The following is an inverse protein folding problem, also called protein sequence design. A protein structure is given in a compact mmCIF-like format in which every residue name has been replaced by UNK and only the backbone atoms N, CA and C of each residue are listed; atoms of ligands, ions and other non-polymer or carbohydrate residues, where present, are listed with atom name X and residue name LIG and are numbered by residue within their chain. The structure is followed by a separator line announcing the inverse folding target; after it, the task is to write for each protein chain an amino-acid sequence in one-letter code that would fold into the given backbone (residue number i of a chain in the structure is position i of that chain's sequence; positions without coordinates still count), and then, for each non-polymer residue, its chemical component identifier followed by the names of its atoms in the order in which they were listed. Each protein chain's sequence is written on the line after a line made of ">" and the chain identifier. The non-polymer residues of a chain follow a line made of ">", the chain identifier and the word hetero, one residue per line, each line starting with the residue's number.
data_IF_272374177873
#
_entry.id   IF_272374177873
#
_cell.length_a   1.000
_cell.length_b   1.000
_cell.length_c   1.000
_cell.angle_alpha   90.00
_cell.angle_beta   90.00
_cell.angle_gamma   90.00
#
_symmetry.space_group_name_H-M   'P 1'
#
loop_
_entity.id
_entity.type
_entity.pdbx_description
1 polymer ?
#
# COMPACT_ATOMS: atom_id res chain seq x y z
N UNK A 1 41.72 42.53 46.14
CA UNK A 1 42.26 44.28 45.90
C UNK A 1 42.61 44.45 44.33
N UNK A 2 42.79 45.70 43.86
CA UNK A 2 43.05 45.72 42.09
C UNK A 2 44.47 46.23 42.05
N UNK A 3 44.71 45.76 41.06
CA UNK A 3 45.61 46.19 40.00
C UNK A 3 45.98 45.24 38.84
N UNK A 4 45.73 45.27 37.30
CA UNK A 4 45.88 46.42 36.58
C UNK A 4 47.11 47.26 35.92
N UNK A 5 47.65 46.36 34.74
CA UNK A 5 48.58 47.10 33.79
C UNK A 5 49.42 45.70 33.35
N UNK A 6 49.95 46.04 31.96
CA UNK A 6 49.98 46.67 30.93
C UNK A 6 50.03 45.59 29.54
N UNK A 7 49.58 46.36 28.26
CA UNK A 7 49.74 45.99 26.66
C UNK A 7 51.21 45.45 26.27
N UNK A 8 50.75 44.89 25.96
CA UNK A 8 51.39 44.84 24.20
C UNK A 8 50.34 44.53 23.17
N UNK A 9 50.64 44.74 21.84
CA UNK A 9 50.02 44.99 20.49
C UNK A 9 50.69 44.07 19.71
N UNK A 10 49.96 43.12 19.03
CA UNK A 10 50.02 42.61 17.94
C UNK A 10 48.89 42.14 16.75
N UNK A 11 48.54 43.29 15.85
CA UNK A 11 47.39 43.35 15.07
C UNK A 11 48.20 41.96 13.45
N UNK A 12 47.24 41.46 13.92
CA UNK A 12 47.05 40.24 12.66
C UNK A 12 46.33 40.01 11.88
N UNK A 13 46.41 40.90 10.79
CA UNK A 13 45.22 41.02 9.45
C UNK A 13 45.03 39.77 8.84
N UNK A 14 44.14 38.94 9.08
CA UNK A 14 43.71 37.42 8.27
C UNK A 14 42.48 38.19 7.76
N UNK A 15 42.40 38.17 6.08
CA UNK A 15 41.49 38.52 5.21
C UNK A 15 40.40 38.10 5.97
N UNK A 16 39.32 38.70 5.56
CA UNK A 16 38.04 38.20 5.32
C UNK A 16 37.38 37.79 3.83
N UNK A 17 37.95 36.46 4.18
CA UNK A 17 37.24 35.43 3.18
C UNK A 17 36.03 35.11 3.04
N UNK A 18 34.77 35.84 3.23
CA UNK A 18 33.53 35.77 3.22
C UNK A 18 32.92 34.91 1.67
N UNK A 19 33.75 33.45 2.26
CA UNK A 19 33.24 31.87 1.52
C UNK A 19 31.60 31.97 1.68
N UNK A 20 30.72 32.65 0.69
CA UNK A 20 29.31 32.31 1.22
C UNK A 20 29.60 30.36 1.07
N UNK A 21 29.70 29.83 2.07
CA UNK A 21 29.15 28.68 2.35
C UNK A 21 27.41 28.32 2.09
N UNK A 22 27.13 28.56 0.30
CA UNK A 22 25.54 28.02 0.35
C UNK A 22 25.30 26.72 0.88
N UNK A 23 24.58 26.66 1.86
CA UNK A 23 24.44 25.33 2.53
C UNK A 23 23.83 24.17 1.18
N UNK A 24 25.21 23.28 0.64
CA UNK A 24 24.45 22.23 -0.16
C UNK A 24 23.18 21.78 0.42
N UNK A 25 22.36 21.88 -0.25
CA UNK A 25 20.79 21.28 0.07
C UNK A 25 20.86 19.65 0.73
N UNK A 26 21.02 19.55 2.02
CA UNK A 26 20.54 18.30 2.23
C UNK A 26 19.91 17.77 1.92
N UNK A 27 20.41 16.65 0.60
CA UNK A 27 20.00 15.87 -0.11
C UNK A 27 19.08 14.89 0.74
N UNK A 28 17.62 15.29 1.09
CA UNK A 28 16.73 14.36 1.76
C UNK A 28 16.30 12.77 1.30
N UNK A 29 17.15 12.08 2.23
CA UNK A 29 17.32 10.72 1.98
C UNK A 29 15.78 10.11 1.54
N UNK A 30 16.33 9.70 -0.04
CA UNK A 30 15.15 9.29 -0.90
C UNK A 30 14.15 8.18 0.16
N UNK A 31 13.48 8.92 -0.08
CA UNK A 31 11.60 8.27 0.71
C UNK A 31 11.34 6.71 0.27
N UNK A 32 11.12 6.24 1.12
CA UNK A 32 10.57 4.96 0.55
C UNK A 32 9.95 4.90 -1.00
N UNK A 33 10.20 4.28 -1.88
CA UNK A 33 9.53 4.52 -3.28
C UNK A 33 7.80 3.92 -3.34
N UNK A 34 7.91 2.74 -2.40
CA UNK A 34 6.34 2.42 -2.05
C UNK A 34 5.35 3.23 -1.95
N UNK A 35 5.75 4.98 -1.37
CA UNK A 35 5.32 6.61 -0.95
C UNK A 35 4.82 6.99 -2.41
N UNK A 36 3.76 7.17 -2.92
CA UNK A 36 2.81 8.15 -4.01
C UNK A 36 2.01 7.66 -4.65
N UNK A 37 1.34 7.40 -5.90
CA UNK A 37 0.00 7.03 -6.49
C UNK A 37 0.28 6.39 -7.65
N UNK A 38 -0.33 4.76 -7.08
CA UNK A 38 -0.30 3.37 -7.92
C UNK A 38 -1.34 3.02 -8.61
N UNK A 39 -1.36 2.82 -10.00
CA UNK A 39 -2.32 2.58 -10.92
C UNK A 39 -2.12 0.92 -10.74
N UNK A 40 -2.97 -0.22 -10.09
CA UNK A 40 -3.05 -1.13 -10.65
C UNK A 40 -3.24 -2.15 -11.80
N UNK A 41 -2.06 -2.52 -12.30
CA UNK A 41 -1.87 -3.01 -14.02
C UNK A 41 -2.38 -4.15 -14.26
N UNK A 42 -2.29 -5.10 -13.05
CA UNK A 42 -2.47 -6.35 -12.87
C UNK A 42 -2.86 -7.13 -11.10
N UNK A 43 -4.07 -8.08 -11.60
CA UNK A 43 -4.19 -8.70 -10.04
C UNK A 43 -4.11 -10.35 -10.38
N UNK A 44 -3.74 -10.83 -9.07
CA UNK A 44 -3.71 -12.64 -9.48
C UNK A 44 -3.99 -12.90 -8.26
N UNK A 45 -5.10 -13.59 -7.51
CA UNK A 45 -5.11 -14.42 -6.78
C UNK A 45 -5.54 -15.60 -6.46
N UNK A 46 -4.78 -16.37 -6.16
CA UNK A 46 -4.82 -18.16 -5.79
C UNK A 46 -5.14 -18.44 -4.06
N UNK A 47 -5.74 -19.30 -4.29
CA UNK A 47 -6.06 -20.06 -2.86
C UNK A 47 -6.44 -21.45 -3.05
N UNK A 48 -6.34 -22.47 -1.83
CA UNK A 48 -6.37 -23.71 -2.04
C UNK A 48 -6.41 -23.53 -0.62
N UNK A 49 -7.61 -23.76 0.37
CA UNK A 49 -8.38 -23.99 1.82
C UNK A 49 -9.43 -25.09 2.15
N UNK A 50 -8.69 -26.45 2.14
CA UNK A 50 -9.51 -27.46 2.29
C UNK A 50 -9.82 -27.65 0.77
N UNK A 51 -10.98 -27.93 0.69
CA UNK A 51 -11.63 -28.91 -0.53
C UNK A 51 -12.11 -27.62 -1.47
N UNK A 52 -11.70 -26.40 -1.10
CA UNK A 52 -12.34 -25.54 -1.86
C UNK A 52 -10.69 -24.72 -2.33
N UNK A 53 -11.28 -24.28 -3.76
CA UNK A 53 -10.07 -23.47 -4.67
C UNK A 53 -10.94 -22.66 -5.06
N UNK A 54 -9.56 -21.16 -5.45
CA UNK A 54 -10.62 -20.09 -6.09
C UNK A 54 -9.22 -19.73 -6.98
N UNK A 55 -9.65 -18.60 -7.86
CA UNK A 55 -8.32 -18.26 -8.73
C UNK A 55 -8.99 -16.78 -8.66
N UNK A 56 -8.54 -15.50 -8.43
CA UNK A 56 -8.89 -14.32 -9.02
C UNK A 56 -8.31 -13.50 -9.76
N UNK A 57 -8.97 -12.23 -10.81
CA UNK A 57 -8.02 -11.11 -11.41
C UNK A 57 -9.06 -10.10 -11.74
N UNK A 58 -8.91 -9.15 -12.45
CA UNK A 58 -9.65 -7.98 -12.73
C UNK A 58 -8.74 -6.63 -11.92
N UNK A 59 -9.67 -6.12 -11.98
CA UNK A 59 -9.46 -4.74 -10.87
C UNK A 59 -8.37 -4.00 -10.91
N UNK A 60 -8.23 -3.91 -12.40
CA UNK A 60 -7.01 -2.97 -13.26
C UNK A 60 -7.65 -1.96 -13.28
N UNK A 61 -6.75 -0.63 -13.12
CA UNK A 61 -7.59 0.80 -13.21
C UNK A 61 -7.69 1.57 -12.10
N UNK A 62 -7.86 0.09 -10.51
CA UNK A 62 -8.00 0.91 -9.34
C UNK A 62 -6.74 1.60 -9.46
N UNK A 63 -6.92 2.84 -8.37
CA UNK A 63 -5.84 3.49 -7.67
C UNK A 63 -5.34 3.31 -6.16
N UNK A 64 -3.96 3.17 -5.71
CA UNK A 64 -3.56 3.02 -4.26
C UNK A 64 -2.71 4.11 -3.99
N UNK A 65 -3.22 4.53 -3.03
CA UNK A 65 -2.35 5.91 -2.72
C UNK A 65 -1.67 5.51 -1.35
N UNK A 66 -0.49 5.40 -1.14
CA UNK A 66 0.50 5.34 -0.04
C UNK A 66 1.10 6.47 0.53
N UNK A 67 1.30 6.95 1.88
CA UNK A 67 2.12 7.38 2.77
C UNK A 67 2.83 6.73 3.71
N UNK A 68 3.65 7.27 4.61
CA UNK A 68 4.25 6.84 5.37
C UNK A 68 3.09 6.34 7.18
N UNK A 69 2.10 7.06 7.09
CA UNK A 69 0.80 6.48 8.09
C UNK A 69 -0.16 6.03 7.66
N UNK A 70 -0.61 6.13 6.15
CA UNK A 70 -2.36 5.79 5.37
C UNK A 70 -1.93 5.21 4.06
N UNK A 71 -2.96 4.40 3.86
CA UNK A 71 -3.31 3.97 2.40
C UNK A 71 -4.60 4.24 1.78
N UNK A 72 -4.71 4.54 0.73
CA UNK A 72 -5.77 5.08 0.39
C UNK A 72 -6.46 4.04 -0.85
N UNK A 73 -7.36 3.70 -1.49
CA UNK A 73 -7.73 3.04 -2.41
C UNK A 73 -8.78 3.41 -3.07
N UNK A 74 -8.73 3.93 -4.11
CA UNK A 74 -10.27 4.46 -5.03
C UNK A 74 -10.25 3.67 -6.11
N UNK A 75 -11.53 3.20 -5.98
CA UNK A 75 -12.40 1.99 -7.34
C UNK A 75 -13.14 2.72 -8.58
N UNK A 76 -12.60 4.39 -8.18
CA UNK A 76 -13.83 4.54 -9.19
C UNK A 76 -13.61 4.60 -10.49
N UNK A 77 -12.27 3.93 -10.59
CA UNK A 77 -12.01 3.07 -12.64
C UNK A 77 -11.37 1.89 -12.29
N UNK A 78 -11.75 1.08 -11.51
CA UNK A 78 -11.07 -0.24 -11.42
C UNK A 78 -12.68 -0.91 -12.27
N UNK A 79 -11.65 -1.73 -13.16
CA UNK A 79 -12.41 -3.18 -13.60
C UNK A 79 -13.21 -3.90 -12.89
N UNK A 80 -14.20 -4.54 -13.16
CA UNK A 80 -14.57 -6.02 -12.31
C UNK A 80 -13.16 -6.84 -11.92
N UNK A 81 -13.45 -7.28 -10.46
CA UNK A 81 -12.71 -9.04 -10.22
C UNK A 81 -13.92 -9.89 -10.22
N UNK A 82 -12.98 -11.18 -11.33
CA UNK A 82 -13.77 -12.04 -11.25
C UNK A 82 -12.97 -13.13 -10.80
N UNK A 83 -13.89 -14.01 -9.38
CA UNK A 83 -13.38 -15.12 -8.89
C UNK A 83 -13.85 -16.44 -9.70
N UNK A 84 -13.13 -17.50 -10.23
CA UNK A 84 -13.70 -19.02 -10.46
C UNK A 84 -12.82 -19.59 -9.55
N UNK A 85 -13.62 -20.86 -9.19
CA UNK A 85 -12.78 -21.42 -8.09
C UNK A 85 -14.06 -22.79 -7.98
N UNK A 86 -13.30 -23.61 -6.99
CA UNK A 86 -14.53 -25.24 -7.13
C UNK A 86 -14.16 -25.04 -4.98
N UNK A 87 -15.86 -26.12 -5.18
CA UNK A 87 -16.00 -26.39 -3.80
C UNK A 87 -17.37 -27.25 -3.56
N UNK A 88 -16.51 -28.29 -2.71
CA UNK A 88 -16.91 -29.88 -2.36
C UNK A 88 -17.11 -30.47 -4.66
N UNK A 89 -16.91 -30.31 -5.33
CA UNK A 89 -16.51 -30.37 -6.49
C UNK A 89 -17.74 -29.58 -7.39
N UNK A 90 -18.30 -28.41 -6.73
CA UNK A 90 -19.13 -28.00 -8.02
C UNK A 90 -17.82 -26.02 -8.41
N UNK A 91 -18.35 -26.22 -9.57
CA UNK A 91 -17.47 -25.03 -9.91
C UNK A 91 -18.05 -23.89 -9.82
N UNK A 92 -17.76 -22.62 -9.21
CA UNK A 92 -18.34 -21.51 -8.71
C UNK A 92 -17.65 -20.24 -10.24
N UNK A 93 -18.65 -19.25 -10.09
CA UNK A 93 -17.99 -17.94 -10.62
C UNK A 93 -18.72 -16.73 -9.62
N UNK A 94 -18.01 -16.38 -8.95
CA UNK A 94 -18.32 -14.87 -8.78
C UNK A 94 -17.54 -13.69 -8.74
N UNK A 95 -18.38 -12.79 -9.40
CA UNK A 95 -18.22 -11.39 -10.02
C UNK A 95 -18.04 -10.01 -9.07
N UNK A 96 -17.08 -9.43 -8.69
CA UNK A 96 -17.18 -8.06 -7.51
C UNK A 96 -16.96 -6.93 -8.36
N UNK A 97 -18.13 -6.31 -8.17
CA UNK A 97 -17.94 -4.82 -8.80
C UNK A 97 -17.35 -3.54 -8.03
N UNK A 98 -16.27 -3.34 -7.73
CA UNK A 98 -15.60 -2.05 -6.50
C UNK A 98 -15.99 -0.96 -6.65
N UNK A 99 -16.53 0.05 -6.05
CA UNK A 99 -16.82 1.36 -6.26
C UNK A 99 -15.95 2.63 -5.23
N UNK A 100 -16.04 3.92 -5.30
CA UNK A 100 -16.06 4.81 -4.56
C UNK A 100 -14.26 4.17 -3.69
N UNK A 101 -13.96 5.39 -2.54
CA UNK A 101 -12.73 5.18 -2.23
C UNK A 101 -12.84 4.73 -0.39
N UNK A 102 -11.87 3.82 -0.38
CA UNK A 102 -11.57 3.18 0.84
C UNK A 102 -10.42 4.00 1.74
N UNK A 103 -10.01 3.87 2.78
CA UNK A 103 -8.87 4.34 3.34
C UNK A 103 -8.66 4.15 4.89
N UNK A 104 -7.60 3.58 4.77
CA UNK A 104 -6.84 2.93 6.47
C UNK A 104 -5.87 4.05 6.78
N UNK A 105 -5.60 3.83 7.89
CA UNK A 105 -4.29 4.27 8.70
C UNK A 105 -3.31 2.75 8.68
N UNK A 106 -2.32 3.33 8.28
CA UNK A 106 -0.87 1.91 8.21
C UNK A 106 0.82 2.01 8.21
N UNK A 107 1.08 1.16 8.16
CA UNK A 107 2.05 0.88 9.19
C UNK A 107 3.24 0.47 7.43
N UNK A 108 4.22 1.41 6.99
CA UNK A 108 5.28 1.48 6.08
C UNK A 108 6.44 0.78 6.35
N UNK A 109 7.19 -0.15 6.12
CA UNK A 109 8.58 -0.84 6.68
C UNK A 109 9.25 -0.57 5.68
N UNK A 110 10.49 -0.49 5.14
CA UNK A 110 11.71 -0.41 4.45
C UNK A 110 11.90 0.34 3.00
N UNK A 111 12.44 0.32 2.21
CA UNK A 111 12.73 1.29 0.85
C UNK A 111 12.26 0.90 -0.10
N UNK A 112 13.18 -0.31 -0.87
CA UNK A 112 13.23 -0.48 -2.00
C UNK A 112 12.36 -2.18 -2.01
N UNK A 113 12.69 -2.35 -0.71
CA UNK A 113 11.45 -3.97 -0.06
C UNK A 113 11.15 -3.67 1.19
N UNK A 114 9.89 -4.52 1.46
CA UNK A 114 9.64 -4.15 3.31
C UNK A 114 8.09 -4.45 3.04
N UNK A 115 7.41 -4.10 4.07
CA UNK A 115 5.99 -4.28 4.55
C UNK A 115 5.38 -3.36 4.32
N UNK A 116 4.06 -3.34 3.67
CA UNK A 116 3.04 -2.50 4.13
C UNK A 116 1.82 -3.36 5.01
N UNK A 117 1.10 -3.11 6.15
CA UNK A 117 0.48 -3.00 7.18
C UNK A 117 -0.76 -2.51 6.97
N UNK A 118 -1.87 -2.53 6.64
CA UNK A 118 -3.35 -1.60 7.09
C UNK A 118 -3.96 -1.99 8.46
N UNK A 119 -4.38 -1.05 9.16
CA UNK A 119 -4.93 -1.36 10.48
C UNK A 119 -6.79 -1.43 9.77
N UNK A 120 -7.37 -2.13 10.12
CA UNK A 120 -8.85 -2.91 9.62
C UNK A 120 -9.66 -1.91 10.15
N UNK A 121 -9.45 -2.08 11.91
CA UNK A 121 -10.18 -1.09 12.30
C UNK A 121 -10.32 0.51 12.37
N UNK A 122 -9.55 1.07 11.57
CA UNK A 122 -9.25 2.05 10.87
C UNK A 122 -10.03 2.76 9.63
N UNK A 123 -10.30 1.89 9.17
CA UNK A 123 -11.30 1.81 7.99
C UNK A 123 -12.18 2.70 7.54
N UNK A 124 -12.08 3.70 6.68
CA UNK A 124 -13.01 4.74 6.47
C UNK A 124 -13.33 5.21 4.87
N UNK A 125 -13.89 6.14 4.04
CA UNK A 125 -14.60 6.44 2.97
C UNK A 125 -15.21 5.24 3.12
N UNK A 126 -16.56 5.78 1.75
CA UNK A 126 -17.86 5.20 1.27
C UNK A 126 -17.40 4.21 0.04
N UNK A 127 -16.43 3.35 0.52
CA UNK A 127 -16.09 2.19 -0.78
C UNK A 127 -17.31 0.72 -0.62
N UNK A 128 -17.69 0.81 -1.79
CA UNK A 128 -18.30 -0.67 -1.92
C UNK A 128 -18.22 -1.38 -2.66
N UNK A 129 -18.48 -2.69 -2.06
CA UNK A 129 -18.31 -4.08 -2.85
C UNK A 129 -19.95 -4.52 -3.65
N UNK A 130 -20.08 -5.01 -5.04
CA UNK A 130 -21.26 -5.30 -5.40
C UNK A 130 -20.59 -6.48 -5.66
N UNK A 131 -21.51 -7.55 -5.51
CA UNK A 131 -20.92 -9.23 -5.63
C UNK A 131 -21.94 -9.86 -6.93
N UNK A 132 -21.61 -10.77 -7.56
CA UNK A 132 -22.89 -11.79 -8.25
C UNK A 132 -22.16 -13.30 -8.21
N UNK A 133 -22.90 -14.06 -8.30
CA UNK A 133 -22.72 -15.46 -8.01
C UNK A 133 -23.12 -16.33 -9.19
N UNK A 134 -22.61 -16.15 -10.20
CA UNK A 134 -23.09 -17.42 -11.33
C UNK A 134 -24.73 -16.23 -12.26
N UNK A 135 -24.29 -14.75 -11.96
CA UNK A 135 -24.83 -14.23 -12.72
C UNK A 135 -25.97 -13.38 -11.78
N UNK A 136 -25.91 -13.97 -10.94
CA UNK A 136 -26.95 -13.83 -9.75
C UNK A 136 -26.47 -12.60 -8.94
N UNK A 137 -27.50 -11.75 -8.56
CA UNK A 137 -26.94 -10.49 -7.55
C UNK A 137 -26.70 -10.78 -6.06
N UNK A 138 -25.75 -11.20 -5.20
CA UNK A 138 -25.83 -11.25 -3.75
C UNK A 138 -26.20 -10.42 -2.77
N UNK A 139 -26.01 -8.79 -3.54
CA UNK A 139 -26.13 -8.06 -2.54
C UNK A 139 -25.32 -6.62 -2.52
N UNK A 140 -24.72 -6.22 -1.77
CA UNK A 140 -23.79 -4.99 -1.93
C UNK A 140 -23.34 -4.25 -0.29
N UNK A 141 -22.12 -4.59 0.03
CA UNK A 141 -21.76 -4.22 0.89
C UNK A 141 -20.73 -3.08 1.30
N UNK A 142 -20.65 -2.36 2.79
CA UNK A 142 -19.76 -1.25 2.67
C UNK A 142 -18.48 -1.71 3.67
N UNK A 143 -17.24 -1.66 2.23
CA UNK A 143 -16.32 -2.30 2.60
C UNK A 143 -15.48 -1.39 4.36
N UNK A 144 -15.58 -0.28 4.71
CA UNK A 144 -15.08 0.23 5.67
C UNK A 144 -15.81 -0.40 7.32
N UNK A 145 -17.34 -1.07 6.79
CA UNK A 145 -17.78 -1.80 8.04
C UNK A 145 -17.49 -3.39 8.16
N UNK A 146 -17.08 -3.84 6.87
CA UNK A 146 -16.91 -5.28 7.04
C UNK A 146 -15.34 -5.27 7.50
N UNK A 147 -14.06 -4.46 6.88
CA UNK A 147 -12.72 -4.52 7.61
C UNK A 147 -13.24 -4.17 9.01
N UNK A 148 -14.01 -3.28 9.26
CA UNK A 148 -14.14 -2.71 11.01
C UNK A 148 -14.61 -4.16 11.66
N UNK A 149 -15.30 -4.72 11.11
CA UNK A 149 -16.11 -6.41 11.46
C UNK A 149 -15.08 -7.29 11.77
N UNK A 150 -13.94 -7.28 10.58
CA UNK A 150 -12.62 -7.96 10.78
C UNK A 150 -13.24 -9.56 9.45
N UNK A 151 -14.05 -8.92 8.42
CA UNK A 151 -14.15 -9.15 7.01
C UNK A 151 -13.23 -8.48 6.26
N UNK A 152 -12.03 -9.74 6.07
CA UNK A 152 -10.88 -9.24 4.67
C UNK A 152 -11.48 -9.71 3.57
N UNK A 153 -10.62 -9.02 2.41
CA UNK A 153 -10.93 -9.45 1.03
C UNK A 153 -9.62 -9.46 0.12
N UNK A 154 -9.10 -10.41 -0.22
CA UNK A 154 -7.81 -10.68 -0.79
C UNK A 154 -7.44 -9.71 -1.66
N UNK A 155 -8.18 -8.75 -2.55
CA UNK A 155 -8.59 -7.68 -3.63
C UNK A 155 -7.62 -6.37 -2.22
N UNK A 156 -7.51 -6.25 -1.18
CA UNK A 156 -7.49 -5.56 -0.26
C UNK A 156 -6.58 -6.03 0.55
N UNK A 157 -5.49 -6.46 0.78
CA UNK A 157 -4.51 -7.59 1.50
C UNK A 157 -4.21 -6.50 2.62
N UNK A 158 -4.94 -6.49 4.16
CA UNK A 158 -4.40 -6.05 5.30
C UNK A 158 -2.94 -6.12 5.45
N UNK A 159 -2.12 -7.14 4.75
CA UNK A 159 -0.71 -7.30 5.01
C UNK A 159 -0.18 -7.51 3.64
N UNK A 160 1.27 -6.98 3.32
CA UNK A 160 1.55 -7.43 1.97
C UNK A 160 3.01 -7.04 1.72
N UNK A 161 4.07 -8.20 1.66
CA UNK A 161 5.35 -7.89 1.17
C UNK A 161 5.39 -7.01 -0.02
N UNK A 162 6.35 -6.16 -0.29
CA UNK A 162 6.40 -5.23 -1.39
C UNK A 162 7.35 -5.35 -2.18
N UNK A 163 8.05 -5.10 -3.29
CA UNK A 163 9.04 -4.23 -3.90
C UNK A 163 8.50 -3.88 -4.51
N UNK A 164 9.48 -2.17 -4.76
CA UNK A 164 9.41 -1.19 -5.75
C UNK A 164 10.57 -0.21 -6.69
N UNK A 165 10.46 0.56 -7.58
CA UNK A 165 11.10 1.42 -8.43
C UNK A 165 10.52 2.40 -7.95
N UNK A 166 11.22 3.19 -8.87
CA UNK A 166 10.44 4.82 -9.46
C UNK A 166 8.76 4.58 -10.12
N UNK A 167 9.05 3.38 -11.05
CA UNK A 167 8.31 3.48 -11.85
C UNK A 167 7.15 2.39 -11.63
N UNK A 168 7.21 1.58 -10.84
CA UNK A 168 6.55 0.01 -10.25
C UNK A 168 6.42 -0.14 -8.77
N UNK A 169 5.01 -1.01 -8.60
CA UNK A 169 5.13 -1.50 -7.15
C UNK A 169 4.51 -2.57 -7.21
N UNK A 170 5.18 -3.61 -6.57
CA UNK A 170 4.67 -5.08 -6.61
C UNK A 170 3.95 -5.46 -4.84
N UNK A 171 2.70 -5.70 -4.75
CA UNK A 171 2.66 -6.21 -3.31
C UNK A 171 2.35 -7.60 -3.85
N UNK A 172 2.56 -8.45 -2.62
CA UNK A 172 2.39 -9.84 -2.66
C UNK A 172 1.92 -10.44 -0.98
N UNK A 173 1.05 -11.09 -0.98
CA UNK A 173 0.78 -11.31 0.20
C UNK A 173 0.62 -13.32 0.17
N UNK A 174 1.54 -13.99 1.02
CA UNK A 174 1.51 -15.16 0.33
C UNK A 174 1.38 -15.79 2.58
N UNK A 175 0.26 -16.71 1.86
CA UNK A 175 0.30 -17.89 3.59
C UNK A 175 0.03 -19.05 3.20
N UNK A 176 0.66 -19.68 4.30
CA UNK A 176 1.11 -21.40 3.85
C UNK A 176 0.75 -21.89 5.17
N UNK A 177 0.04 -22.90 5.40
CA UNK A 177 -0.74 -24.01 6.60
C UNK A 177 -1.00 -25.16 6.41
N UNK A 178 -1.32 -25.66 7.30
CA UNK A 178 -2.24 -27.29 7.22
C UNK A 178 -3.32 -26.91 6.11
N UNK A 179 -3.46 -27.88 5.26
CA UNK A 179 -4.79 -27.62 4.37
C UNK A 179 -4.79 -26.29 3.63
N UNK A 180 -4.00 -25.20 3.73
CA UNK A 180 -4.27 -23.89 3.34
C UNK A 180 -2.94 -23.00 2.73
N UNK A 181 -3.42 -22.58 1.28
CA UNK A 181 -2.00 -22.09 0.42
C UNK A 181 -2.88 -20.94 0.20
N UNK A 182 -2.48 -19.45 -0.03
CA UNK A 182 -3.37 -18.60 -0.39
C UNK A 182 -1.67 -17.92 -1.06
N UNK A 183 -2.35 -16.96 -2.31
CA UNK A 183 -1.32 -16.48 -2.90
C UNK A 183 -2.33 -15.47 -3.44
N UNK A 184 -1.46 -13.70 -3.18
CA UNK A 184 -2.40 -12.68 -3.78
C UNK A 184 -1.07 -11.74 -4.48
N UNK A 185 -1.43 -11.45 -6.01
CA UNK A 185 -0.31 -10.99 -6.21
C UNK A 185 -0.59 -9.08 -6.86
N UNK A 186 -0.66 -8.14 -6.22
CA UNK A 186 -0.70 -6.81 -7.80
C UNK A 186 0.63 -6.44 -7.66
N UNK A 187 0.08 -6.02 -9.42
CA UNK A 187 1.11 -5.51 -9.66
C UNK A 187 0.81 -3.85 -10.22
N UNK A 188 1.15 -2.57 -9.95
CA UNK A 188 1.14 -1.24 -9.69
C UNK A 188 2.00 -0.57 -11.09
N UNK A 189 2.12 0.36 -11.67
CA UNK A 189 2.54 1.63 -11.95
C UNK A 189 2.42 2.69 -11.34
N UNK A 190 3.06 3.64 -11.86
CA UNK A 190 3.31 4.95 -11.08
C UNK A 190 2.35 5.75 -12.18
N UNK A 191 1.62 6.43 -11.01
CA UNK A 191 0.82 7.59 -11.41
C UNK A 191 1.29 9.09 -11.15
#
# INVERSE_FOLDING_TARGET
>A
MSAVSVRLVSAAVLAAGLAFAVPAPASAAAGPCAVGTWKLTKYKYKSHIDEVTANAKGGEGARLTITKKSAAYDFSRAKKVVTKGVVEGDAYTVTDVFKKKLTFKSGLTGKKTGSLTLKPKSATGGATISSWLGGQPTGTAKLAKNYKGGLEDPFIPTFGQFTCTSKTLKLVLEADGPGTTIASVHEYRRV
#
